data_IF_734127273377
#
_entry.id   IF_734127273377
#
_cell.length_a   1.000
_cell.length_b   1.000
_cell.length_c   1.000
_cell.angle_alpha   90.00
_cell.angle_beta   90.00
_cell.angle_gamma   90.00
#
_symmetry.space_group_name_H-M   'P 1'
#
loop_
_entity.id
_entity.type
_entity.pdbx_description
1 polymer ?
#
# COMPACT_ATOMS: atom_id res chain seq x y z
N UNK A 1 69.64 20.04 -50.53
CA UNK A 1 68.22 20.85 -50.08
C UNK A 1 67.13 21.45 -50.63
N UNK A 2 65.90 21.45 -50.31
CA UNK A 2 65.28 20.54 -49.49
C UNK A 2 63.99 20.08 -50.05
N UNK A 3 63.62 19.18 -49.30
CA UNK A 3 62.13 18.36 -49.76
C UNK A 3 60.52 19.32 -49.32
N UNK A 4 59.78 18.81 -49.81
CA UNK A 4 58.77 19.49 -49.55
C UNK A 4 57.91 18.69 -48.81
N UNK A 5 57.69 19.25 -47.73
CA UNK A 5 56.96 18.48 -46.65
C UNK A 5 55.39 18.05 -46.69
N UNK A 6 55.40 16.40 -46.14
CA UNK A 6 54.13 16.37 -46.64
C UNK A 6 53.42 16.90 -45.36
N UNK A 7 52.69 17.68 -45.54
CA UNK A 7 51.61 18.35 -44.74
C UNK A 7 50.85 17.53 -44.64
N UNK A 8 50.46 16.60 -43.39
CA UNK A 8 48.76 15.29 -43.51
C UNK A 8 48.37 16.77 -42.00
N UNK A 9 46.96 17.18 -43.01
CA UNK A 9 46.09 17.00 -41.43
C UNK A 9 46.04 15.88 -40.63
N UNK A 10 47.07 15.07 -39.81
CA UNK A 10 46.13 14.38 -38.45
C UNK A 10 45.48 15.75 -37.73
N UNK A 11 44.25 16.07 -37.70
CA UNK A 11 42.98 16.13 -37.19
C UNK A 11 42.16 15.03 -36.80
N UNK A 12 42.21 14.01 -36.22
CA UNK A 12 41.65 13.18 -35.90
C UNK A 12 41.92 12.00 -34.87
N UNK A 13 42.04 12.82 -33.51
CA UNK A 13 41.96 12.20 -32.33
C UNK A 13 41.14 12.45 -31.23
N UNK A 14 40.08 12.91 -31.49
CA UNK A 14 39.21 13.27 -30.39
C UNK A 14 37.60 12.79 -30.55
N UNK A 15 37.59 12.00 -31.67
CA UNK A 15 36.63 10.92 -32.28
C UNK A 15 35.97 10.08 -31.52
N UNK A 16 37.17 9.31 -30.99
CA UNK A 16 37.05 8.00 -30.36
C UNK A 16 36.88 7.45 -29.24
N UNK A 17 36.94 8.17 -27.82
CA UNK A 17 36.26 7.59 -27.02
C UNK A 17 35.05 8.45 -26.27
N UNK A 18 35.24 10.16 -26.54
CA UNK A 18 34.39 10.94 -26.14
C UNK A 18 32.80 10.75 -26.46
N UNK A 19 32.94 10.13 -27.93
CA UNK A 19 32.01 10.13 -28.80
C UNK A 19 31.41 8.88 -28.50
N UNK A 20 31.86 7.91 -28.02
CA UNK A 20 31.49 6.89 -27.57
C UNK A 20 30.93 6.60 -26.13
N UNK A 21 31.47 7.52 -25.33
CA UNK A 21 30.71 7.65 -23.80
C UNK A 21 29.65 8.13 -24.55
N UNK A 22 29.62 9.67 -24.91
CA UNK A 22 28.20 10.27 -25.05
C UNK A 22 27.04 9.50 -25.84
N UNK A 23 27.71 8.27 -26.63
CA UNK A 23 26.38 7.15 -27.36
C UNK A 23 25.59 6.77 -26.47
N UNK A 24 26.95 5.95 -25.34
CA UNK A 24 26.60 5.34 -24.13
C UNK A 24 25.61 5.54 -23.23
N UNK A 25 25.77 7.25 -22.83
CA UNK A 25 25.12 8.45 -22.39
C UNK A 25 23.48 8.36 -22.96
N UNK A 26 23.57 8.61 -23.83
CA UNK A 26 22.23 9.16 -24.76
C UNK A 26 21.66 7.65 -24.53
N UNK A 27 22.39 6.36 -24.84
CA UNK A 27 21.41 4.48 -24.61
C UNK A 27 21.05 4.63 -23.35
N UNK A 28 21.80 4.73 -22.65
CA UNK A 28 20.96 4.69 -20.84
C UNK A 28 20.01 5.64 -21.03
N UNK A 29 19.95 6.88 -21.40
CA UNK A 29 19.05 8.04 -20.98
C UNK A 29 17.89 7.73 -21.77
N UNK A 30 17.87 6.89 -22.93
CA UNK A 30 16.66 6.51 -23.45
C UNK A 30 16.01 5.01 -22.85
N UNK A 31 16.72 4.15 -22.13
CA UNK A 31 16.23 3.08 -21.79
C UNK A 31 15.63 3.55 -20.12
N UNK A 32 16.37 5.03 -19.59
CA UNK A 32 16.02 5.05 -18.33
C UNK A 32 14.07 5.83 -18.79
N UNK A 33 14.23 6.70 -20.01
CA UNK A 33 12.91 6.96 -20.35
C UNK A 33 11.78 6.07 -20.13
N UNK A 34 12.41 4.83 -21.12
CA UNK A 34 11.72 3.60 -21.25
C UNK A 34 10.96 3.30 -20.03
N UNK A 35 11.79 2.87 -19.04
CA UNK A 35 11.28 2.36 -17.92
C UNK A 35 10.19 3.14 -17.13
N UNK A 36 10.73 4.47 -17.14
CA UNK A 36 9.92 5.35 -16.41
C UNK A 36 8.33 5.48 -17.37
N UNK A 37 8.50 5.23 -18.97
CA UNK A 37 7.12 5.56 -19.25
C UNK A 37 6.15 3.49 -18.86
N UNK A 38 6.86 2.94 -19.11
CA UNK A 38 6.18 1.63 -18.75
C UNK A 38 6.14 1.33 -17.26
N UNK A 39 6.84 1.77 -16.15
CA UNK A 39 6.73 2.10 -14.97
C UNK A 39 5.43 2.92 -14.57
N UNK A 40 5.02 3.72 -15.61
CA UNK A 40 4.34 5.06 -15.09
C UNK A 40 2.48 4.27 -15.71
N UNK A 41 2.50 3.23 -17.07
CA UNK A 41 1.44 2.91 -17.18
C UNK A 41 1.26 1.47 -16.54
N UNK A 42 2.30 0.58 -15.73
CA UNK A 42 2.19 -0.27 -14.44
C UNK A 42 1.21 0.04 -13.27
N UNK A 43 1.93 1.31 -13.30
CA UNK A 43 1.21 2.00 -11.46
C UNK A 43 -0.32 2.50 -12.35
N UNK A 44 -0.32 3.37 -13.30
CA UNK A 44 -1.91 3.62 -13.70
C UNK A 44 -2.57 2.06 -13.43
N UNK A 45 -2.44 1.50 -14.09
CA UNK A 45 -2.82 0.32 -14.34
C UNK A 45 -3.13 -0.91 -12.46
N UNK A 46 -1.99 -0.62 -12.00
CA UNK A 46 -2.22 -1.01 -10.40
C UNK A 46 -2.78 -0.10 -9.79
N UNK A 47 -2.75 1.22 -10.07
CA UNK A 47 -4.41 2.39 -9.68
C UNK A 47 -5.28 1.91 -9.50
N UNK A 48 -5.69 1.66 -11.08
CA UNK A 48 -6.79 1.75 -11.65
C UNK A 48 -7.49 -0.02 -10.79
N UNK A 49 -6.69 -0.70 -10.92
CA UNK A 49 -7.84 -1.61 -10.46
C UNK A 49 -7.77 -1.42 -8.53
N UNK A 50 -6.98 -0.96 -8.06
CA UNK A 50 -6.85 -0.88 -6.22
C UNK A 50 -8.36 -0.07 -6.25
N UNK A 51 -8.32 1.53 -7.15
CA UNK A 51 -9.26 2.24 -6.99
C UNK A 51 -10.64 1.83 -7.33
N UNK A 52 -10.76 0.87 -8.06
CA UNK A 52 -12.22 -0.02 -8.73
C UNK A 52 -12.27 -0.69 -7.29
N UNK A 53 -11.34 -1.77 -7.24
CA UNK A 53 -11.36 -2.59 -5.74
C UNK A 53 -11.84 -1.46 -4.42
N UNK A 54 -11.56 -0.78 -3.61
CA UNK A 54 -11.71 0.13 -3.31
C UNK A 54 -13.10 0.88 -3.40
N UNK A 55 -13.47 1.00 -4.37
CA UNK A 55 -14.73 1.89 -4.55
C UNK A 55 -15.69 1.12 -4.80
N UNK A 56 -15.73 -0.41 -4.94
CA UNK A 56 -16.77 -1.09 -4.93
C UNK A 56 -16.28 -1.82 -3.14
N UNK A 57 -15.43 -1.91 -2.71
CA UNK A 57 -15.99 -2.38 -1.27
C UNK A 57 -16.26 -1.28 -0.64
N UNK A 58 -15.91 -0.22 -0.50
CA UNK A 58 -16.60 1.11 0.07
C UNK A 58 -18.16 1.00 -0.06
N UNK A 59 -18.56 0.92 -1.38
CA UNK A 59 -20.22 1.19 -1.90
C UNK A 59 -20.76 -0.23 -1.37
N UNK A 60 -19.67 -1.46 -1.23
CA UNK A 60 -20.32 -2.64 -0.70
C UNK A 60 -21.12 -2.93 0.75
N UNK A 61 -19.99 -1.93 1.65
CA UNK A 61 -19.89 -1.73 2.75
C UNK A 61 -20.83 -0.95 3.09
N UNK A 62 -21.26 0.18 2.53
CA UNK A 62 -22.22 1.09 2.61
C UNK A 62 -23.78 0.64 2.76
N UNK A 63 -23.85 -0.20 1.34
CA UNK A 63 -24.81 -1.22 0.77
C UNK A 63 -25.43 -2.19 2.46
N UNK A 64 -23.99 -2.60 2.78
CA UNK A 64 -24.08 -3.64 3.25
C UNK A 64 -24.76 -2.86 4.79
N UNK A 65 -24.01 -1.94 5.53
CA UNK A 65 -24.51 -0.83 6.36
C UNK A 65 -26.49 -0.78 6.09
N UNK A 66 -26.83 -0.22 5.30
CA UNK A 66 -28.03 -0.04 5.27
C UNK A 66 -29.02 -0.96 5.16
N UNK A 67 -28.54 -2.27 4.43
CA UNK A 67 -29.04 -3.71 4.31
C UNK A 67 -29.53 -3.98 5.69
N UNK A 68 -28.24 -3.59 6.80
CA UNK A 68 -28.36 -4.27 8.11
C UNK A 68 -29.24 -3.24 8.73
N UNK A 69 -29.69 -1.94 9.12
CA UNK A 69 -30.39 -0.91 9.19
C UNK A 69 -31.63 -1.24 9.02
N UNK A 70 -32.02 -1.50 7.45
CA UNK A 70 -33.42 -2.17 6.75
C UNK A 70 -34.17 -3.46 7.61
N UNK A 71 -33.00 -4.66 7.88
CA UNK A 71 -33.18 -5.49 8.57
C UNK A 71 -33.95 -5.61 9.73
N UNK A 72 -32.92 -4.78 11.01
CA UNK A 72 -33.45 -4.23 12.03
C UNK A 72 -34.71 -3.76 12.27
N UNK A 73 -35.04 -3.03 11.11
CA UNK A 73 -36.29 -1.92 11.40
C UNK A 73 -37.30 -2.86 10.37
N UNK A 74 -37.06 -4.34 9.51
CA UNK A 74 -38.25 -4.41 9.13
C UNK A 74 -38.50 -5.92 10.73
N UNK A 75 -37.18 -6.18 11.31
CA UNK A 75 -37.52 -7.34 12.32
C UNK A 75 -38.19 -6.67 13.57
N UNK A 76 -38.03 -5.25 13.70
CA UNK A 76 -38.47 -4.35 14.43
C UNK A 76 -40.34 -3.86 14.01
N UNK A 77 -40.42 -3.96 13.12
CA UNK A 77 -41.41 -3.91 12.25
C UNK A 77 -42.42 -4.94 12.85
N UNK A 78 -42.09 -6.23 12.32
CA UNK A 78 -42.77 -7.38 12.32
C UNK A 78 -43.35 -7.57 14.16
N UNK A 79 -42.27 -7.34 14.92
CA UNK A 79 -42.62 -7.86 16.10
C UNK A 79 -43.97 -6.37 17.03
N UNK A 80 -43.69 -5.41 16.39
CA UNK A 80 -44.32 -4.70 16.60
C UNK A 80 -46.16 -4.92 15.97
N UNK A 81 -46.48 -5.77 15.57
CA UNK A 81 -47.57 -6.16 14.93
C UNK A 81 -48.03 -6.54 15.76
N UNK A 82 -47.64 -7.23 16.92
CA UNK A 82 -47.82 -8.27 18.51
C UNK A 82 -47.47 -7.37 19.71
N UNK A 83 -46.64 -6.94 19.12
CA UNK A 83 -46.14 -5.84 20.71
C UNK A 83 -46.07 -4.09 20.53
N UNK A 84 -46.34 -3.11 21.48
CA UNK A 84 -46.23 -2.20 21.41
C UNK A 84 -44.61 -1.59 20.74
N UNK A 85 -44.75 -0.80 19.65
CA UNK A 85 -43.19 -0.18 19.09
C UNK A 85 -42.40 -0.29 20.02
N UNK A 86 -42.33 0.71 21.27
CA UNK A 86 -41.31 0.89 21.99
C UNK A 86 -40.52 -0.71 22.76
N UNK A 87 -41.40 -1.12 22.97
CA UNK A 87 -40.67 -2.76 23.37
C UNK A 87 -40.44 -3.92 22.64
N UNK A 88 -40.66 -3.74 21.15
CA UNK A 88 -39.91 -4.02 19.99
C UNK A 88 -38.79 -3.89 20.14
N UNK A 89 -38.81 -2.36 19.66
CA UNK A 89 -37.09 -1.78 19.34
C UNK A 89 -36.81 -2.00 21.02
N UNK A 90 -37.23 -1.68 22.17
CA UNK A 90 -35.95 -2.36 23.65
C UNK A 90 -35.45 -3.61 23.32
N UNK A 91 -36.61 -5.02 22.38
CA UNK A 91 -36.29 -6.32 22.48
C UNK A 91 -35.13 -6.04 21.83
N UNK A 92 -35.30 -5.85 20.40
CA UNK A 92 -34.33 -5.42 18.71
C UNK A 92 -32.84 -5.02 19.59
N UNK A 93 -32.81 -3.94 20.45
CA UNK A 93 -31.68 -3.09 21.02
C UNK A 93 -30.81 -4.22 22.07
N UNK A 94 -31.42 -4.95 23.25
CA UNK A 94 -31.24 -6.17 23.99
C UNK A 94 -30.42 -6.64 22.73
N UNK A 95 -30.99 -7.32 22.28
CA UNK A 95 -30.68 -8.45 21.17
C UNK A 95 -29.24 -8.27 20.73
N UNK A 96 -29.01 -7.13 20.23
CA UNK A 96 -28.01 -6.38 19.67
C UNK A 96 -26.48 -6.12 20.23
N UNK A 97 -27.13 -5.90 21.81
CA UNK A 97 -26.23 -5.78 22.90
C UNK A 97 -25.63 -6.95 23.24
N UNK A 98 -26.14 -7.79 23.48
CA UNK A 98 -26.28 -9.24 23.82
C UNK A 98 -25.12 -9.71 22.58
N UNK A 99 -25.24 -9.43 21.32
CA UNK A 99 -24.53 -10.53 20.43
C UNK A 99 -23.69 -9.41 20.41
N UNK A 100 -23.25 -8.44 20.34
CA UNK A 100 -22.07 -7.33 20.51
C UNK A 100 -20.83 -7.97 21.17
N UNK A 101 -21.69 -8.18 22.79
CA UNK A 101 -21.04 -8.86 24.30
C UNK A 101 -20.61 -9.74 23.60
N UNK A 102 -21.58 -10.95 22.81
CA UNK A 102 -20.53 -12.20 22.59
C UNK A 102 -19.41 -12.46 21.69
N UNK A 103 -19.52 -11.52 20.35
CA UNK A 103 -18.65 -11.10 19.51
C UNK A 103 -18.12 -10.41 19.82
N UNK A 104 -17.86 -9.38 21.11
CA UNK A 104 -16.66 -8.97 21.51
C UNK A 104 -15.90 -9.45 22.46
N UNK A 105 -16.28 -10.69 23.09
CA UNK A 105 -15.78 -11.76 24.14
C UNK A 105 -14.41 -12.82 23.08
N UNK A 106 -15.43 -13.02 22.12
CA UNK A 106 -15.10 -13.80 20.80
C UNK A 106 -13.60 -13.65 20.36
N UNK A 107 -13.69 -12.28 19.76
CA UNK A 107 -12.92 -11.50 19.01
C UNK A 107 -11.49 -11.02 20.25
N UNK A 108 -11.82 -10.65 21.49
CA UNK A 108 -10.70 -10.57 22.19
C UNK A 108 -9.98 -11.88 22.76
N UNK A 109 -10.63 -12.68 22.66
CA UNK A 109 -10.24 -14.47 22.77
C UNK A 109 -9.37 -14.80 21.47
N UNK A 110 -9.88 -13.91 20.35
CA UNK A 110 -9.18 -14.21 19.48
C UNK A 110 -7.50 -13.64 19.13
N UNK A 111 -7.84 -12.60 19.37
CA UNK A 111 -6.89 -11.38 19.11
C UNK A 111 -5.63 -11.72 20.57
N UNK A 112 -6.58 -12.11 21.72
CA UNK A 112 -5.49 -13.14 22.85
C UNK A 112 -4.50 -14.07 22.07
N UNK A 113 -5.14 -14.84 21.72
CA UNK A 113 -4.27 -16.35 21.12
C UNK A 113 -3.84 -16.00 19.72
N UNK A 114 -3.85 -15.01 18.91
CA UNK A 114 -3.52 -14.96 17.58
C UNK A 114 -2.01 -13.60 17.88
N UNK A 115 -2.15 -13.35 18.38
CA UNK A 115 -0.96 -12.29 19.16
C UNK A 115 -0.08 -13.08 19.26
N UNK A 116 0.83 -13.27 18.45
CA UNK A 116 1.89 -13.73 18.99
C UNK A 116 3.17 -13.08 20.23
N UNK A 117 3.60 -13.45 21.41
CA UNK A 117 4.16 -13.17 22.49
C UNK A 117 5.10 -12.06 21.45
N UNK A 118 5.04 -10.63 21.84
CA UNK A 118 5.62 -9.59 21.36
C UNK A 118 7.30 -10.04 21.51
N UNK A 119 7.57 -10.18 20.03
CA UNK A 119 9.32 -10.83 19.92
C UNK A 119 10.01 -9.62 21.00
N UNK A 120 9.95 -9.92 21.94
CA UNK A 120 11.04 -9.00 22.74
C UNK A 120 13.02 -9.28 22.97
N UNK A 121 13.07 -9.89 21.59
CA UNK A 121 14.24 -10.56 21.42
C UNK A 121 14.44 -9.86 19.95
N UNK A 122 13.70 -9.75 18.65
CA UNK A 122 13.85 -9.03 18.16
C UNK A 122 13.67 -7.55 18.00
N UNK A 123 13.01 -6.83 19.14
CA UNK A 123 13.04 -5.73 19.57
C UNK A 123 14.49 -5.42 20.18
N UNK A 124 14.56 -6.11 20.81
CA UNK A 124 16.01 -6.24 21.24
C UNK A 124 17.01 -5.93 20.64
N UNK A 125 17.02 -7.13 19.78
CA UNK A 125 18.42 -6.78 18.58
C UNK A 125 18.33 -5.44 17.64
N UNK A 126 16.72 -5.12 17.64
CA UNK A 126 16.82 -4.05 16.63
C UNK A 126 17.16 -2.62 17.49
N UNK A 127 17.08 -2.61 18.90
CA UNK A 127 17.70 -1.40 19.43
C UNK A 127 18.90 -1.32 19.64
N UNK A 128 19.81 -2.56 19.91
CA UNK A 128 21.03 -2.65 19.67
C UNK A 128 21.60 -2.30 18.61
N UNK A 129 21.16 -2.30 17.37
CA UNK A 129 21.76 -1.89 15.89
C UNK A 129 21.51 -0.78 15.68
N UNK A 130 20.37 -0.31 15.91
CA UNK A 130 20.01 1.47 15.97
C UNK A 130 21.06 2.24 17.14
N UNK A 131 21.51 1.65 18.13
CA UNK A 131 22.30 2.13 19.14
C UNK A 131 23.83 2.14 18.57
N UNK A 132 24.03 0.80 17.93
CA UNK A 132 25.51 0.69 17.11
C UNK A 132 25.55 1.96 16.32
N UNK A 133 24.34 2.13 15.51
CA UNK A 133 24.33 2.78 13.68
C UNK A 133 24.56 4.61 14.66
N UNK A 134 23.99 5.08 15.71
CA UNK A 134 23.80 6.11 16.53
C UNK A 134 25.75 6.15 16.80
N UNK A 135 26.54 4.97 17.52
CA UNK A 135 27.59 5.37 18.04
C UNK A 135 28.73 5.65 17.36
N UNK A 136 28.08 4.82 15.63
CA UNK A 136 29.12 5.02 14.91
C UNK A 136 29.04 6.10 14.05
N UNK A 137 28.22 7.01 13.64
CA UNK A 137 27.78 8.07 13.39
C UNK A 137 28.71 9.32 14.25
N UNK A 138 29.12 9.06 15.36
CA UNK A 138 29.41 10.16 16.00
C UNK A 138 30.90 10.44 16.31
N UNK A 139 31.97 9.13 15.30
CA UNK A 139 33.06 9.57 15.68
C UNK A 139 33.38 9.89 14.09
#
# INVERSE_FOLDING_TARGET
MPTPAVDRPVGHEKSGVGAAAKQVAEHASSLARLELELAGVELTRKARVLGVGIGLGVTAALLGLYGLGFLLATITAALAIVLDTWLALLLVTLFLFALAGVLGVLALGRIKRGSPPVPEQAIKEAKLTTEALRASGTS
#
